data_IF_705855049204
#
_entry.id   IF_705855049204
#
_cell.length_a   1.000
_cell.length_b   1.000
_cell.length_c   1.000
_cell.angle_alpha   90.00
_cell.angle_beta   90.00
_cell.angle_gamma   90.00
#
_symmetry.space_group_name_H-M   'P 1'
#
loop_
_entity.id
_entity.type
_entity.pdbx_description
1 polymer ?
#
# COMPACT_ATOMS: atom_id res chain seq x y z
N UNK A 1 13.52 -7.97 -0.05
CA UNK A 1 13.68 -7.93 -1.37
C UNK A 1 12.91 -8.01 -2.33
N UNK A 2 12.28 -8.84 -2.43
CA UNK A 2 11.64 -9.14 -3.54
C UNK A 2 10.62 -7.83 -4.05
N UNK A 3 9.59 -7.49 -2.88
CA UNK A 3 9.07 -5.94 -2.78
C UNK A 3 9.74 -4.75 -3.00
N UNK A 4 10.66 -4.61 -2.77
CA UNK A 4 11.32 -3.99 -3.17
C UNK A 4 11.51 -3.48 -4.11
N UNK A 5 11.87 -4.54 -4.64
CA UNK A 5 12.46 -4.93 -6.45
C UNK A 5 11.11 -4.54 -7.04
N UNK A 6 9.93 -4.74 -6.83
CA UNK A 6 9.26 -4.76 -7.50
C UNK A 6 8.28 -3.78 -7.61
N UNK A 7 8.60 -2.73 -6.40
CA UNK A 7 7.97 -1.35 -6.34
C UNK A 7 9.01 0.01 -6.81
N UNK A 8 10.49 -0.79 -7.14
CA UNK A 8 11.05 0.34 -7.54
C UNK A 8 10.89 0.22 -9.15
N UNK A 9 10.73 -1.37 -9.97
CA UNK A 9 9.87 -1.35 -11.17
C UNK A 9 8.62 -0.90 -11.80
N UNK A 10 8.08 -0.49 -10.41
CA UNK A 10 6.72 -0.04 -11.17
C UNK A 10 7.05 1.85 -10.97
N UNK A 11 7.87 2.35 -10.34
CA UNK A 11 8.29 3.48 -10.14
C UNK A 11 9.25 3.93 -11.62
N UNK A 12 10.47 3.21 -11.59
CA UNK A 12 11.06 3.26 -13.55
C UNK A 12 9.72 2.98 -14.51
N UNK A 13 8.78 2.13 -14.68
CA UNK A 13 7.90 2.50 -15.62
C UNK A 13 7.09 3.43 -15.51
N UNK A 14 6.56 3.73 -14.47
CA UNK A 14 5.68 5.21 -14.05
C UNK A 14 6.40 6.37 -14.51
N UNK A 15 7.87 6.50 -14.20
CA UNK A 15 8.61 7.74 -14.65
C UNK A 15 8.93 7.68 -16.22
N UNK A 16 8.96 6.65 -16.86
CA UNK A 16 8.94 6.65 -18.23
C UNK A 16 7.96 6.55 -18.71
N UNK A 17 6.44 6.14 -18.82
CA UNK A 17 5.19 6.15 -18.97
C UNK A 17 4.97 7.73 -19.09
N UNK A 18 5.64 8.38 -17.55
CA UNK A 18 5.15 9.86 -17.24
C UNK A 18 5.64 10.66 -18.57
N UNK A 19 7.33 10.81 -18.66
CA UNK A 19 7.94 11.43 -19.43
C UNK A 19 7.45 11.39 -21.32
N UNK A 20 7.68 9.44 -21.53
CA UNK A 20 7.34 9.42 -22.27
C UNK A 20 5.30 10.12 -22.92
N UNK A 21 4.70 9.85 -21.93
CA UNK A 21 3.13 10.08 -22.43
C UNK A 21 2.86 11.91 -21.79
N UNK A 22 3.93 12.43 -22.10
CA UNK A 22 3.65 14.00 -21.08
C UNK A 22 2.57 14.15 -19.67
N UNK A 23 1.88 12.73 -19.58
CA UNK A 23 0.55 12.91 -18.70
C UNK A 23 1.25 12.74 -17.32
N UNK A 24 1.30 13.69 -16.10
CA UNK A 24 1.21 13.85 -14.76
C UNK A 24 1.05 12.76 -14.18
N UNK A 25 -0.52 12.13 -14.35
CA UNK A 25 -1.43 10.77 -13.85
C UNK A 25 -0.38 9.76 -13.72
N UNK A 26 0.74 9.60 -14.47
CA UNK A 26 1.56 8.40 -14.48
C UNK A 26 2.63 8.45 -13.34
N UNK A 27 2.77 9.66 -12.62
CA UNK A 27 3.61 9.80 -11.67
C UNK A 27 2.51 9.14 -10.18
N UNK A 28 1.26 8.79 -10.22
CA UNK A 28 0.35 8.84 -9.24
C UNK A 28 0.77 7.56 -9.13
N UNK A 29 0.93 6.52 -9.82
CA UNK A 29 1.20 4.89 -9.91
C UNK A 29 2.20 4.58 -8.57
N UNK A 30 3.35 5.39 -8.52
CA UNK A 30 4.00 4.51 -7.54
C UNK A 30 3.08 4.93 -5.82
N UNK A 31 2.60 5.96 -6.13
CA UNK A 31 1.57 6.33 -4.96
C UNK A 31 0.87 5.31 -4.91
N UNK A 32 0.00 5.16 -5.64
CA UNK A 32 -1.46 3.84 -5.74
C UNK A 32 -0.70 2.60 -5.72
N UNK A 33 0.22 2.46 -5.44
CA UNK A 33 0.86 0.99 -5.40
C UNK A 33 1.32 0.57 -4.02
N UNK A 34 1.94 1.65 -3.44
CA UNK A 34 2.34 1.94 -2.00
C UNK A 34 0.97 1.77 -0.94
N UNK A 35 0.12 2.51 -1.50
CA UNK A 35 -1.72 2.58 -0.82
C UNK A 35 -1.99 1.27 -1.23
N UNK A 36 -1.86 0.80 -2.37
CA UNK A 36 -2.75 -0.80 -2.62
C UNK A 36 -1.91 -1.75 -1.26
N UNK A 37 -0.83 -2.19 -2.05
CA UNK A 37 0.01 -2.50 -0.89
C UNK A 37 -0.35 -2.59 0.59
N UNK A 38 -0.42 -1.32 1.43
CA UNK A 38 -1.00 -1.27 2.63
C UNK A 38 -2.40 -1.77 3.42
N UNK A 39 -3.16 -1.34 1.75
CA UNK A 39 -4.48 -2.02 1.59
C UNK A 39 -4.81 -3.17 2.08
N UNK A 40 -3.68 -3.74 1.18
CA UNK A 40 -3.92 -5.48 1.37
C UNK A 40 -3.14 -6.03 2.26
N UNK A 41 -2.21 -5.15 3.00
CA UNK A 41 -1.61 -5.59 4.39
C UNK A 41 -2.42 -5.21 5.60
N UNK A 42 -3.48 -4.31 5.81
CA UNK A 42 -4.66 -3.99 6.87
C UNK A 42 -5.37 -5.34 6.45
N UNK A 43 -6.21 -5.32 5.27
CA UNK A 43 -7.28 -6.29 5.43
C UNK A 43 -6.70 -8.15 5.75
N UNK A 44 -5.45 -8.23 5.51
CA UNK A 44 -5.03 -9.28 5.71
C UNK A 44 -4.48 -9.14 7.19
N UNK A 45 -4.68 -8.31 7.97
CA UNK A 45 -4.98 -8.04 9.55
C UNK A 45 -5.62 -9.08 9.91
N UNK A 46 -5.43 -10.57 10.75
CA UNK A 46 -6.71 -11.75 11.28
C UNK A 46 -7.35 -10.82 11.91
N UNK A 47 -9.11 -11.60 11.81
CA UNK A 47 -10.06 -11.08 12.47
C UNK A 47 -10.23 -10.55 14.06
N UNK A 48 -9.43 -11.89 14.70
CA UNK A 48 -9.08 -11.01 16.37
C UNK A 48 -8.41 -10.11 16.34
N UNK A 49 -7.61 -8.94 15.20
CA UNK A 49 -7.57 -7.82 15.77
C UNK A 49 -8.62 -6.93 16.63
N UNK A 50 -9.65 -7.04 16.03
CA UNK A 50 -11.11 -5.78 16.09
C UNK A 50 -11.56 -6.68 17.59
N UNK A 51 -11.40 -8.18 18.01
CA UNK A 51 -11.63 -8.65 19.09
C UNK A 51 -10.53 -8.11 20.23
N UNK A 52 -9.57 -8.16 19.98
CA UNK A 52 -8.22 -7.97 20.79
C UNK A 52 -8.56 -5.82 21.23
N UNK A 53 -8.67 -5.48 20.31
CA UNK A 53 -8.96 -3.87 20.21
C UNK A 53 -10.68 -3.56 21.64
N UNK A 54 -11.32 -4.54 21.26
CA UNK A 54 -12.84 -4.64 22.12
C UNK A 54 -12.41 -5.06 23.58
N UNK A 55 -11.58 -6.23 23.22
CA UNK A 55 -10.86 -6.99 24.57
C UNK A 55 -10.36 -5.89 25.44
N UNK A 56 -9.92 -4.97 25.17
CA UNK A 56 -8.66 -3.63 25.73
C UNK A 56 -9.14 -2.88 26.27
N UNK A 57 -10.77 -2.30 25.16
CA UNK A 57 -11.54 -1.32 25.98
C UNK A 57 -12.48 -1.62 26.96
N UNK A 58 -12.65 -3.43 27.14
CA UNK A 58 -13.72 -3.77 28.16
C UNK A 58 -12.84 -4.04 29.35
N UNK A 59 -11.72 -4.33 29.52
CA UNK A 59 -10.56 -4.23 30.58
C UNK A 59 -10.31 -2.51 30.96
N UNK A 60 -10.79 -1.54 30.53
CA UNK A 60 -10.89 -0.47 31.22
C UNK A 60 -12.21 -0.14 31.99
N UNK A 61 -12.63 -0.83 32.34
CA UNK A 61 -13.57 -0.79 34.05
C UNK A 61 -12.75 0.05 35.07
#
# INVERSE_FOLDING_TARGET
MIWVLTLSLITIVSVVAGLRNRKVVYFFLPFASVFAFMLVKVIMVPLPFLDTVRFIFQLRG
#
